data_IF_050840055997
#
_entry.id   IF_050840055997
#
_cell.length_a   1.000
_cell.length_b   1.000
_cell.length_c   1.000
_cell.angle_alpha   90.00
_cell.angle_beta   90.00
_cell.angle_gamma   90.00
#
_symmetry.space_group_name_H-M   'P 1'
#
loop_
_entity.id
_entity.type
_entity.pdbx_description
1 polymer ?
#
# COMPACT_ATOMS: atom_id res chain seq x y z
N UNK A 1 -12.21 2.51 19.99
CA UNK A 1 -11.10 3.53 20.00
C UNK A 1 -11.10 4.38 19.22
N UNK A 2 -10.60 6.10 20.05
CA UNK A 2 -10.82 6.52 19.10
C UNK A 2 -9.24 7.17 18.73
N UNK A 3 -9.16 6.87 16.95
CA UNK A 3 -7.72 7.02 16.35
C UNK A 3 -7.27 7.90 15.84
N UNK A 4 -8.01 9.50 15.82
CA UNK A 4 -7.62 11.04 15.84
C UNK A 4 -7.38 11.12 14.08
N UNK A 5 -8.21 10.52 13.67
CA UNK A 5 -8.42 10.10 11.73
C UNK A 5 -9.56 11.15 11.06
N UNK A 6 -10.73 11.87 12.50
CA UNK A 6 -11.60 12.79 11.82
C UNK A 6 -11.18 14.23 11.31
N UNK A 7 -11.48 14.16 10.42
CA UNK A 7 -11.20 15.49 9.41
C UNK A 7 -9.61 15.58 9.08
N UNK A 8 -8.77 14.28 9.13
CA UNK A 8 -7.53 14.65 8.60
C UNK A 8 -7.56 14.40 7.06
N UNK A 9 -6.80 14.74 6.22
CA UNK A 9 -6.78 14.57 5.02
C UNK A 9 -5.73 13.53 4.65
N UNK A 10 -6.37 12.43 3.68
CA UNK A 10 -5.56 10.95 3.48
C UNK A 10 -5.82 10.71 2.12
N UNK A 11 -4.16 10.32 1.31
CA UNK A 11 -4.25 10.12 0.56
C UNK A 11 -3.46 8.67 0.35
N UNK A 12 -4.17 7.90 -0.43
CA UNK A 12 -4.44 6.42 -0.60
C UNK A 12 -4.06 6.30 -2.29
N UNK A 13 -3.14 5.79 -2.22
CA UNK A 13 -2.21 5.48 -3.75
C UNK A 13 -2.79 4.31 -4.22
N UNK A 14 -3.13 3.97 -5.60
CA UNK A 14 -3.14 3.08 -6.45
C UNK A 14 -4.72 2.27 -6.07
N UNK A 15 -5.52 2.69 -5.15
CA UNK A 15 -7.20 2.65 -4.54
C UNK A 15 -8.04 2.18 -4.99
N UNK A 16 -7.90 1.26 -6.67
CA UNK A 16 -8.91 1.02 -7.22
C UNK A 16 -9.42 -0.43 -6.79
N UNK A 17 -8.76 -0.67 -5.68
CA UNK A 17 -9.39 -2.23 -5.31
C UNK A 17 -7.74 -3.00 -4.51
N UNK A 18 -8.49 -3.87 -4.12
CA UNK A 18 -7.80 -4.88 -3.09
C UNK A 18 -7.86 -3.92 -1.34
N UNK A 19 -6.30 -4.48 -0.90
CA UNK A 19 -5.72 -3.60 -0.01
C UNK A 19 -5.82 -2.30 0.07
N UNK A 20 -5.37 -1.45 -0.61
CA UNK A 20 -5.81 0.21 -1.08
C UNK A 20 -6.90 0.42 -1.10
N UNK A 21 -7.93 -0.04 -1.73
CA UNK A 21 -9.10 0.21 -1.00
C UNK A 21 -9.81 0.06 0.27
N UNK A 22 -9.35 -1.31 0.50
CA UNK A 22 -10.16 -1.67 1.76
C UNK A 22 -9.94 -0.36 2.91
N UNK A 23 -7.98 -0.14 2.41
CA UNK A 23 -7.36 1.52 3.42
C UNK A 23 -8.25 2.31 3.12
N UNK A 24 -8.72 3.09 1.96
CA UNK A 24 -9.26 4.04 1.72
C UNK A 24 -10.67 3.88 2.63
N UNK A 25 -11.70 2.95 2.16
CA UNK A 25 -12.49 2.77 2.93
C UNK A 25 -12.84 2.88 4.50
N UNK A 26 -11.72 2.14 5.14
CA UNK A 26 -11.64 2.48 6.51
C UNK A 26 -11.22 3.62 6.97
N UNK A 27 -10.25 4.68 6.54
CA UNK A 27 -10.22 5.78 6.86
C UNK A 27 -11.21 6.79 6.47
N UNK A 28 -12.17 6.76 5.58
CA UNK A 28 -13.35 7.27 5.61
C UNK A 28 -14.58 6.75 6.43
N UNK A 29 -14.04 5.37 7.04
CA UNK A 29 -15.26 5.11 8.12
C UNK A 29 -14.96 5.81 9.90
N UNK A 30 -13.54 6.47 9.54
CA UNK A 30 -12.98 7.06 10.66
C UNK A 30 -13.34 8.36 10.42
N UNK A 31 -13.88 9.29 9.74
CA UNK A 31 -14.10 10.75 9.34
C UNK A 31 -13.22 11.33 8.86
N UNK A 32 -12.17 10.67 8.11
CA UNK A 32 -11.04 11.25 7.14
C UNK A 32 -11.86 11.54 5.85
N UNK A 33 -10.96 12.54 5.36
CA UNK A 33 -11.35 12.62 3.72
C UNK A 33 -10.48 12.25 3.23
N UNK A 34 -10.39 10.96 2.19
CA UNK A 34 -10.03 10.60 1.06
C UNK A 34 -10.02 10.85 -0.28
N UNK A 35 -8.83 11.04 -0.53
CA UNK A 35 -8.22 11.01 -2.00
C UNK A 35 -7.76 9.95 -2.46
N UNK A 36 -8.21 9.58 -3.44
CA UNK A 36 -7.58 8.33 -4.61
C UNK A 36 -7.14 8.28 -5.86
N UNK A 37 -6.45 7.16 -5.90
CA UNK A 37 -5.77 7.57 -7.35
C UNK A 37 -5.53 5.83 -7.81
N UNK A 38 -5.43 5.82 -9.03
CA UNK A 38 -5.48 4.86 -9.97
C UNK A 38 -5.44 4.54 -11.32
N UNK A 39 -4.95 4.01 -12.00
CA UNK A 39 -4.86 4.28 -13.66
C UNK A 39 -5.90 3.84 -14.16
N UNK A 40 -6.78 3.12 -13.89
CA UNK A 40 -7.95 2.50 -13.88
C UNK A 40 -9.20 3.86 -13.81
N UNK A 41 -9.73 4.75 -15.07
CA UNK A 41 -10.84 5.32 -14.07
C UNK A 41 -12.11 4.79 -14.08
N UNK A 42 -12.39 3.61 -14.63
CA UNK A 42 -13.62 3.08 -14.75
C UNK A 42 -13.46 2.26 -12.49
N UNK A 43 -12.77 1.53 -12.65
CA UNK A 43 -12.57 0.86 -11.44
C UNK A 43 -12.62 1.60 -10.37
N UNK A 44 -11.50 3.18 -10.48
CA UNK A 44 -11.38 4.00 -9.36
C UNK A 44 -12.60 4.82 -9.02
N UNK A 45 -13.73 5.31 -10.08
CA UNK A 45 -14.92 5.76 -10.26
C UNK A 45 -15.68 5.05 -9.28
N UNK A 46 -15.55 3.36 -9.48
CA UNK A 46 -16.37 2.43 -8.98
C UNK A 46 -15.73 2.13 -7.13
N UNK A 47 -14.68 2.65 -6.66
CA UNK A 47 -14.29 2.54 -5.79
C UNK A 47 -14.83 3.67 -5.07
N UNK A 48 -14.12 5.04 -5.82
CA UNK A 48 -14.83 6.38 -4.99
C UNK A 48 -16.29 6.27 -4.59
N UNK A 49 -17.47 5.74 -5.63
CA UNK A 49 -18.83 5.68 -5.54
C UNK A 49 -19.04 4.73 -4.59
N UNK A 50 -18.76 3.67 -4.12
CA UNK A 50 -18.55 3.02 -2.47
C UNK A 50 -18.09 3.44 -1.61
N UNK A 51 -17.10 4.46 -1.23
CA UNK A 51 -16.29 4.73 -0.11
C UNK A 51 -17.71 6.09 0.04
N UNK A 52 -18.37 6.95 -0.85
CA UNK A 52 -19.32 7.72 -0.65
C UNK A 52 -20.40 7.12 -0.28
N UNK A 53 -20.97 5.83 -0.98
CA UNK A 53 -22.05 5.22 -0.16
C UNK A 53 -22.19 4.82 1.53
N UNK A 54 -21.01 4.61 1.93
CA UNK A 54 -21.05 4.00 2.92
C UNK A 54 -20.36 4.86 4.33
N UNK A 55 -19.91 6.32 3.84
CA UNK A 55 -19.59 7.43 4.45
C UNK A 55 -20.16 9.11 4.07
N UNK A 56 -19.95 9.91 5.03
CA UNK A 56 -20.55 11.07 4.70
C UNK A 56 -19.40 12.03 4.36
N UNK A 57 -18.03 11.27 4.30
CA UNK A 57 -16.81 12.25 4.05
C UNK A 57 -16.47 13.08 2.59
N UNK A 58 -15.69 14.01 2.32
CA UNK A 58 -15.13 14.18 1.12
C UNK A 58 -14.63 13.40 0.54
N UNK A 59 -14.59 13.28 -0.57
CA UNK A 59 -14.10 11.61 -1.49
C UNK A 59 -13.68 12.26 -2.36
N UNK A 60 -12.21 12.61 -2.73
CA UNK A 60 -11.38 12.87 -3.80
C UNK A 60 -10.93 11.58 -5.15
N UNK A 61 -11.15 11.69 -6.20
CA UNK A 61 -10.96 10.41 -7.40
C UNK A 61 -10.10 10.77 -8.81
N UNK A 62 -8.92 10.81 -8.71
CA UNK A 62 -8.27 11.34 -10.00
C UNK A 62 -7.09 9.94 -10.72
N UNK A 63 -7.60 9.49 -12.23
CA UNK A 63 -6.82 8.59 -12.94
C UNK A 63 -5.60 9.11 -12.79
N UNK A 64 -4.51 8.40 -12.30
CA UNK A 64 -3.08 8.68 -12.29
C UNK A 64 -2.26 7.90 -12.68
N UNK A 65 -1.20 7.72 -13.09
CA UNK A 65 -0.07 6.42 -13.28
C UNK A 65 1.17 6.80 -12.10
N UNK A 66 1.30 6.17 -10.67
CA UNK A 66 2.07 6.13 -9.80
C UNK A 66 3.36 6.35 -10.33
N UNK A 67 3.92 6.00 -11.69
CA UNK A 67 5.55 6.09 -11.86
C UNK A 67 5.58 7.17 -12.77
N UNK A 68 4.74 8.19 -12.93
CA UNK A 68 4.55 9.27 -13.31
C UNK A 68 4.89 10.57 -11.86
N UNK A 69 5.96 10.92 -11.87
CA UNK A 69 6.23 11.88 -10.83
C UNK A 69 5.54 13.27 -10.83
N UNK A 70 5.46 13.76 -12.02
CA UNK A 70 4.59 14.95 -12.29
C UNK A 70 3.67 15.17 -11.94
N UNK A 71 3.10 13.87 -12.38
CA UNK A 71 1.25 13.90 -12.27
C UNK A 71 1.03 13.24 -10.77
N UNK A 72 1.89 12.66 -10.42
CA UNK A 72 1.63 12.81 -8.69
C UNK A 72 1.98 13.86 -7.95
N UNK A 73 2.91 14.85 -8.20
CA UNK A 73 3.41 15.90 -7.87
C UNK A 73 2.26 16.90 -7.89
N UNK A 74 1.25 16.89 -9.31
CA UNK A 74 -0.10 17.76 -9.58
C UNK A 74 -1.17 17.10 -9.07
N UNK A 75 -1.30 15.94 -8.71
CA UNK A 75 -2.05 15.11 -7.47
C UNK A 75 -2.18 15.62 -6.27
N UNK A 76 -1.13 15.72 -5.54
CA UNK A 76 -0.94 15.68 -4.52
C UNK A 76 -1.01 17.48 -4.52
N UNK A 77 -0.29 18.37 -4.89
CA UNK A 77 -0.93 19.77 -4.47
C UNK A 77 -2.76 20.17 -5.05
N UNK A 78 -3.27 19.07 -5.87
CA UNK A 78 -4.54 19.38 -5.93
C UNK A 78 -5.38 18.83 -4.64
N UNK A 79 -4.87 18.13 -4.10
CA UNK A 79 -5.82 16.97 -2.95
C UNK A 79 -4.99 18.14 -1.48
N UNK A 80 -3.87 18.78 -1.69
CA UNK A 80 -3.80 19.72 -0.66
C UNK A 80 -4.68 20.90 -1.05
N UNK A 81 -4.30 21.69 -1.82
CA UNK A 81 -5.28 22.82 -2.49
C UNK A 81 -7.10 22.72 -1.99
N UNK A 82 -7.37 21.17 -2.35
CA UNK A 82 -8.61 21.20 -2.23
C UNK A 82 -9.35 20.70 -0.50
N UNK A 83 -8.33 19.94 0.24
CA UNK A 83 -8.52 19.60 1.25
C UNK A 83 -7.83 20.72 2.54
N UNK A 84 -7.13 21.61 2.12
CA UNK A 84 -6.17 22.51 2.71
C UNK A 84 -5.08 21.53 3.30
N UNK A 85 -4.62 20.63 3.11
CA UNK A 85 -3.23 20.11 3.00
C UNK A 85 -3.27 18.33 2.84
N UNK A 86 -2.09 17.88 3.29
CA UNK A 86 -1.99 16.52 3.65
C UNK A 86 -1.54 16.05 4.68
N UNK A 87 -2.12 15.00 5.11
CA UNK A 87 -1.92 14.84 6.65
C UNK A 87 -1.35 13.15 6.89
N UNK A 88 -1.61 11.95 5.88
CA UNK A 88 -1.77 11.19 5.80
C UNK A 88 -1.42 10.52 4.39
N UNK A 89 -0.28 9.83 4.06
CA UNK A 89 -0.31 9.07 2.31
C UNK A 89 0.03 8.12 2.71
N UNK A 90 -1.02 7.04 2.56
CA UNK A 90 -0.65 5.47 1.87
C UNK A 90 0.30 5.26 0.49
N UNK A 91 0.86 4.34 0.64
CA UNK A 91 1.66 4.45 -1.20
C UNK A 91 1.96 3.27 -1.54
N UNK A 92 1.21 2.91 -2.30
CA UNK A 92 0.99 1.65 -2.91
C UNK A 92 1.39 1.42 -4.36
N UNK A 93 1.19 0.65 -5.06
CA UNK A 93 1.66 0.11 -6.54
C UNK A 93 1.12 -1.27 -6.45
N UNK A 94 0.76 -1.45 -8.06
CA UNK A 94 0.43 -3.18 -8.42
C UNK A 94 2.01 -3.92 -8.19
N UNK A 95 1.66 -5.43 -8.12
CA UNK A 95 2.46 -6.09 -8.38
C UNK A 95 3.26 -6.44 -9.69
N UNK A 96 4.68 -6.42 -9.45
CA UNK A 96 5.22 -6.55 -10.87
C UNK A 96 4.80 -8.22 -11.28
N UNK A 97 5.09 -8.69 -12.63
CA UNK A 97 5.15 -10.00 -13.31
C UNK A 97 5.75 -11.25 -12.49
N UNK A 98 5.19 -12.26 -12.28
CA UNK A 98 6.05 -13.47 -11.29
C UNK A 98 6.69 -14.15 -12.59
N UNK A 99 8.16 -14.27 -12.67
CA UNK A 99 8.85 -14.77 -12.99
C UNK A 99 10.12 -15.22 -12.61
N UNK A 100 10.77 -16.33 -12.99
CA UNK A 100 11.75 -17.17 -12.39
C UNK A 100 13.32 -15.95 -13.07
N UNK A 101 14.47 -15.51 -12.32
CA UNK A 101 15.40 -15.07 -13.28
C UNK A 101 15.51 -14.63 -14.31
N UNK A 102 16.26 -16.30 -15.10
CA UNK A 102 16.93 -16.11 -16.69
C UNK A 102 15.47 -15.86 -17.74
N UNK A 103 13.73 -15.71 -16.98
CA UNK A 103 13.31 -15.48 -17.81
C UNK A 103 13.04 -13.72 -17.77
N UNK A 104 13.29 -12.87 -17.01
CA UNK A 104 13.33 -11.79 -16.83
C UNK A 104 13.89 -10.52 -18.00
N UNK A 105 13.80 -9.32 -18.41
CA UNK A 105 14.11 -8.37 -18.68
C UNK A 105 14.73 -7.35 -18.23
N UNK A 106 15.83 -6.41 -18.78
CA UNK A 106 16.28 -5.48 -17.92
C UNK A 106 14.72 -4.54 -18.06
N UNK A 107 14.18 -3.77 -19.13
CA UNK A 107 12.94 -3.16 -19.13
C UNK A 107 12.18 -3.48 -17.94
N UNK A 108 11.98 -4.81 -18.12
CA UNK A 108 11.12 -5.19 -16.75
C UNK A 108 11.65 -4.70 -15.20
N UNK A 109 12.59 -5.14 -15.60
CA UNK A 109 13.66 -4.57 -14.01
C UNK A 109 13.25 -2.94 -13.52
N UNK A 110 13.53 -2.28 -15.23
CA UNK A 110 13.50 -0.52 -14.84
C UNK A 110 11.53 -0.25 -14.29
N UNK A 111 11.11 -0.93 -14.79
CA UNK A 111 9.35 -1.45 -14.54
C UNK A 111 8.97 -1.57 -13.34
N UNK A 112 9.92 -2.44 -12.81
CA UNK A 112 9.36 -2.90 -10.88
C UNK A 112 9.84 -1.78 -10.25
N UNK A 113 11.31 -1.14 -10.96
CA UNK A 113 11.89 0.13 -9.73
C UNK A 113 10.74 0.74 -9.80
N UNK A 114 10.70 1.70 -10.88
CA UNK A 114 9.68 2.46 -11.00
C UNK A 114 8.38 2.13 -10.12
N UNK A 115 7.51 1.45 -10.37
CA UNK A 115 6.15 1.17 -10.02
C UNK A 115 6.44 0.70 -8.49
N UNK A 116 7.03 0.09 -8.28
CA UNK A 116 7.39 -0.10 -6.61
C UNK A 116 8.58 0.46 -5.78
N UNK A 117 9.21 0.84 -6.11
CA UNK A 117 10.68 1.79 -5.09
C UNK A 117 10.13 3.51 -5.75
N UNK A 118 9.87 3.74 -6.93
CA UNK A 118 10.07 5.29 -7.51
C UNK A 118 8.84 5.41 -7.14
N UNK A 119 7.65 5.51 -7.28
CA UNK A 119 6.64 5.78 -7.02
C UNK A 119 6.57 5.66 -5.44
N UNK A 120 7.41 5.45 -4.26
CA UNK A 120 6.76 5.76 -3.24
C UNK A 120 8.02 6.79 -3.33
N UNK A 121 8.56 7.19 -3.71
CA UNK A 121 9.98 8.54 -3.52
C UNK A 121 8.78 9.44 -4.56
N UNK A 122 8.08 9.46 -4.99
CA UNK A 122 7.75 10.64 -5.94
C UNK A 122 6.61 10.57 -4.58
N UNK A 123 5.63 10.21 -4.05
CA UNK A 123 4.62 10.39 -3.24
C UNK A 123 5.52 10.76 -1.98
N UNK A 124 6.16 10.38 -1.55
CA UNK A 124 7.24 11.30 -0.27
C UNK A 124 8.09 12.40 -0.40
N UNK A 125 8.31 12.86 -1.60
CA UNK A 125 8.68 13.67 -2.23
C UNK A 125 7.14 14.81 -1.88
N UNK A 126 6.60 14.66 -2.79
CA UNK A 126 5.39 15.57 -2.88
C UNK A 126 4.73 15.59 -1.36
N UNK A 127 4.42 14.99 -0.84
CA UNK A 127 3.51 15.01 0.11
C UNK A 127 4.60 15.50 1.77
N UNK A 128 5.34 15.20 1.65
CA UNK A 128 6.48 15.32 3.32
C UNK A 128 6.52 16.98 3.56
N UNK A 129 6.58 18.04 2.20
CA UNK A 129 6.52 19.46 2.96
C UNK A 129 5.39 20.04 3.43
N UNK A 130 4.19 19.46 2.90
CA UNK A 130 2.62 19.87 4.07
C UNK A 130 2.57 19.23 5.46
N UNK A 131 2.88 18.08 5.72
CA UNK A 131 3.43 17.52 6.63
C UNK A 131 4.40 17.89 7.56
N UNK A 132 5.51 18.89 6.95
CA UNK A 132 6.62 19.17 7.82
C UNK A 132 6.32 21.08 8.23
N UNK A 133 5.21 21.20 7.39
CA UNK A 133 3.93 22.63 7.19
C UNK A 133 3.32 22.23 8.97
N UNK A 134 2.40 21.61 8.84
CA UNK A 134 1.65 21.38 9.98
C UNK A 134 2.35 20.68 11.17
N UNK A 135 3.50 20.19 10.96
CA UNK A 135 4.38 19.27 12.11
C UNK A 135 3.43 18.27 12.82
N UNK A 136 2.97 17.57 11.72
CA UNK A 136 2.46 16.36 11.75
C UNK A 136 2.43 15.57 10.88
N UNK A 137 2.38 14.20 10.21
CA UNK A 137 1.60 13.42 9.15
C UNK A 137 2.48 12.07 9.57
N UNK A 138 2.07 11.18 8.70
CA UNK A 138 1.89 9.96 8.48
C UNK A 138 2.48 9.27 6.92
N UNK A 139 3.05 8.35 6.86
CA UNK A 139 3.40 8.01 5.42
C UNK A 139 3.62 6.14 6.13
N UNK A 140 2.80 5.98 5.53
CA UNK A 140 2.90 4.47 5.12
C UNK A 140 2.93 3.69 3.89
N UNK A 141 4.18 2.97 3.64
CA UNK A 141 4.46 2.60 2.48
C UNK A 141 3.60 0.99 2.67
N UNK A 142 2.96 0.49 1.34
CA UNK A 142 2.42 -1.12 1.75
C UNK A 142 3.54 -1.49 0.21
N UNK A 143 4.09 -2.57 1.28
CA UNK A 143 5.12 -3.81 0.58
C UNK A 143 4.98 -4.90 0.30
N UNK A 144 4.82 -6.41 0.66
CA UNK A 144 4.74 -7.49 0.71
C UNK A 144 5.82 -8.28 1.88
N UNK A 145 5.16 -9.75 2.48
CA UNK A 145 5.74 -10.01 2.93
C UNK A 145 7.74 -10.62 2.71
N UNK A 146 7.73 -10.16 1.37
CA UNK A 146 8.89 -10.75 0.14
C UNK A 146 9.77 -9.72 0.91
N UNK A 147 10.17 -8.95 1.34
CA UNK A 147 11.02 -7.77 2.48
C UNK A 147 11.73 -8.59 3.37
N UNK A 148 10.87 -9.73 3.58
CA UNK A 148 11.69 -10.79 4.98
C UNK A 148 12.03 -11.82 4.26
N UNK A 149 11.15 -12.52 3.74
CA UNK A 149 11.57 -13.75 2.66
C UNK A 149 11.29 -14.24 1.82
N UNK A 150 12.11 -14.11 0.57
CA UNK A 150 12.09 -14.38 -0.50
C UNK A 150 10.58 -15.72 -0.88
N UNK A 151 10.24 -15.12 -2.10
CA UNK A 151 9.07 -16.05 -2.42
C UNK A 151 9.64 -16.62 -3.80
N UNK A 152 9.37 -17.96 -4.46
CA UNK A 152 10.26 -18.33 -5.38
C UNK A 152 9.48 -17.66 -6.80
N UNK A 153 9.97 -17.67 -7.93
CA UNK A 153 9.15 -16.70 -8.70
C UNK A 153 8.09 -15.43 -8.87
N UNK A 154 8.63 -14.31 -7.78
CA UNK A 154 8.54 -13.07 -7.29
C UNK A 154 10.32 -12.20 -7.58
N UNK A 155 10.66 -12.57 -8.21
CA UNK A 155 12.15 -12.13 -8.24
C UNK A 155 12.42 -10.75 -8.17
N UNK A 156 11.19 -10.04 -8.81
CA UNK A 156 10.99 -8.50 -8.91
C UNK A 156 10.61 -8.36 -7.40
N UNK A 157 9.68 -8.63 -7.04
CA UNK A 157 9.12 -8.29 -5.94
C UNK A 157 10.33 -8.48 -4.95
N UNK A 158 10.91 -9.45 -4.68
CA UNK A 158 12.34 -10.25 -3.81
C UNK A 158 12.92 -9.11 -3.44
N UNK A 159 13.38 -8.47 -4.95
CA UNK A 159 14.40 -7.89 -5.14
C UNK A 159 14.16 -6.20 -4.68
N UNK A 160 12.95 -5.89 -5.88
CA UNK A 160 13.05 -4.02 -5.35
C UNK A 160 12.50 -3.70 -4.13
N UNK A 161 11.30 -4.45 -3.58
CA UNK A 161 11.10 -3.91 -2.43
C UNK A 161 11.47 -4.04 -1.25
N UNK A 162 12.38 -4.48 -0.91
CA UNK A 162 13.62 -4.52 0.20
C UNK A 162 14.07 -2.61 0.19
N UNK A 163 14.00 -2.31 -1.04
CA UNK A 163 14.72 -1.26 -0.80
C UNK A 163 13.63 0.08 -0.53
N UNK A 164 12.45 -0.27 -0.32
CA UNK A 164 11.69 0.90 0.68
C UNK A 164 11.93 0.55 1.83
N UNK A 165 12.24 -0.15 2.41
CA UNK A 165 12.72 -0.46 4.18
C UNK A 165 13.57 0.69 4.48
N UNK A 166 14.90 0.48 3.40
CA UNK A 166 16.08 1.32 3.74
C UNK A 166 15.27 2.47 4.00
N UNK A 167 14.51 3.06 2.32
CA UNK A 167 14.29 4.79 2.23
C UNK A 167 12.94 4.93 3.55
N UNK A 168 11.84 3.95 3.80
CA UNK A 168 11.18 4.48 5.21
C UNK A 168 12.03 4.24 6.29
N UNK A 169 13.40 3.37 6.52
CA UNK A 169 14.29 4.07 8.06
C UNK A 169 15.04 5.80 7.24
N UNK A 170 15.42 5.43 6.71
CA UNK A 170 16.15 7.36 6.18
C UNK A 170 15.21 7.93 6.24
N UNK A 171 14.04 8.12 5.94
CA UNK A 171 12.91 9.34 6.22
C UNK A 171 12.38 9.44 7.54
N UNK A 172 12.23 8.31 8.07
CA UNK A 172 11.83 8.34 9.89
C UNK A 172 12.60 8.81 10.70
N UNK A 173 13.82 9.08 10.33
CA UNK A 173 15.35 9.69 11.04
C UNK A 173 15.18 11.01 10.82
N UNK A 174 15.19 11.63 9.47
CA UNK A 174 15.09 12.62 8.75
C UNK A 174 14.05 13.95 9.43
N UNK A 175 12.30 12.58 9.32
CA UNK A 175 11.46 14.06 9.16
C UNK A 175 10.89 13.86 11.06
N UNK A 176 11.24 12.59 11.58
CA UNK A 176 10.69 12.34 13.00
C UNK A 176 10.67 13.50 14.19
N UNK A 177 11.59 14.32 13.77
CA UNK A 177 11.69 15.80 14.50
C UNK A 177 10.77 16.74 14.02
N UNK A 178 9.70 16.55 12.97
CA UNK A 178 8.96 17.17 12.96
C UNK A 178 7.77 16.74 13.08
N UNK A 179 7.54 15.61 14.33
CA UNK A 179 5.93 15.17 14.25
C UNK A 179 5.65 14.27 13.39
N UNK A 180 6.39 14.14 11.66
CA UNK A 180 6.02 12.93 10.89
C UNK A 180 6.50 11.52 11.35
N UNK A 181 5.59 10.75 11.27
CA UNK A 181 6.01 9.03 11.13
C UNK A 181 5.98 8.56 9.92
N UNK A 182 7.09 7.45 9.51
CA UNK A 182 7.34 6.83 8.36
C UNK A 182 7.50 5.22 8.60
N UNK A 183 6.32 4.43 8.28
CA UNK A 183 5.95 3.30 8.32
C UNK A 183 5.94 2.51 7.43
N UNK A 184 6.41 1.14 7.33
CA UNK A 184 5.83 0.18 5.75
C UNK A 184 5.20 -1.23 6.24
N UNK A 185 3.70 -1.72 6.33
CA UNK A 185 2.61 -2.98 6.35
C UNK A 185 3.27 -3.84 5.04
N UNK A 186 3.69 -4.68 5.25
CA UNK A 186 4.15 -6.19 4.21
C UNK A 186 3.31 -6.83 4.64
N UNK A 187 1.78 -7.52 3.71
CA UNK A 187 1.30 -8.09 3.91
C UNK A 187 2.34 -9.49 3.25
N UNK A 188 0.98 -10.77 3.97
CA UNK A 188 1.35 -11.53 3.54
C UNK A 188 0.30 -12.03 2.07
N UNK A 189 0.41 -13.40 2.09
CA UNK A 189 -1.34 -13.51 1.27
C UNK A 189 -2.40 -13.10 1.64
N UNK A 190 -2.77 -12.34 0.73
CA UNK A 190 -3.94 -11.46 0.97
C UNK A 190 -5.09 -11.72 -0.50
N UNK A 191 -6.53 -12.45 -0.10
CA UNK A 191 -7.44 -12.51 -0.82
C UNK A 191 -8.15 -11.06 -1.84
N UNK A 192 -6.83 -11.16 -2.75
CA UNK A 192 -6.98 -9.93 -3.64
C UNK A 192 -7.01 -10.43 -5.05
N UNK A 193 -7.50 -9.77 -6.17
CA UNK A 193 -7.12 -9.76 -7.61
C UNK A 193 -6.15 -10.43 -7.95
N UNK A 194 -5.11 -9.27 -7.24
CA UNK A 194 -3.52 -10.13 -7.98
C UNK A 194 -3.89 -11.46 -7.12
N UNK A 195 -3.78 -12.06 -5.95
CA UNK A 195 -3.59 -13.07 -5.37
C UNK A 195 -4.21 -14.14 -7.01
N UNK A 196 -5.61 -13.63 -7.03
CA UNK A 196 -6.73 -14.70 -7.99
C UNK A 196 -5.46 -14.88 -8.98
N UNK A 197 -5.18 -14.13 -9.34
CA UNK A 197 -3.51 -13.92 -10.97
C UNK A 197 -3.01 -15.21 -10.14
N UNK A 198 -2.40 -15.24 -9.24
CA UNK A 198 -0.84 -15.77 -9.01
C UNK A 198 -1.43 -17.30 -9.15
N UNK A 199 -2.95 -17.59 -8.49
CA UNK A 199 -3.49 -18.57 -8.04
C UNK A 199 -3.99 -19.47 -9.31
N UNK A 200 -4.40 -18.86 -10.37
CA UNK A 200 -5.11 -19.42 -11.91
C UNK A 200 -4.05 -19.59 -12.46
N UNK A 201 -2.64 -18.98 -12.24
CA UNK A 201 -1.77 -19.13 -12.84
C UNK A 201 -1.02 -20.24 -12.44
N UNK A 202 -0.47 -20.66 -11.43
CA UNK A 202 0.25 -21.15 -10.55
C UNK A 202 -0.87 -22.75 -10.43
N UNK A 203 -2.01 -22.78 -10.78
CA UNK A 203 -2.95 -23.86 -10.25
C UNK A 203 -2.52 -24.63 -11.50
N UNK A 204 -2.99 -23.80 -12.94
CA UNK A 204 -2.70 -24.62 -14.18
C UNK A 204 -1.07 -25.06 -14.14
N UNK A 205 -0.10 -24.20 -14.00
CA UNK A 205 1.19 -24.99 -14.11
C UNK A 205 1.74 -26.19 -12.87
N UNK A 206 0.89 -26.36 -12.20
CA UNK A 206 0.80 -27.71 -11.28
C UNK A 206 -0.77 -28.77 -11.72
N UNK A 207 -1.66 -28.38 -12.54
CA UNK A 207 -2.49 -29.53 -12.81
C UNK A 207 -3.37 -29.65 -11.57
N UNK A 208 -3.68 -28.58 -11.02
CA UNK A 208 -4.32 -28.97 -9.75
C UNK A 208 -5.89 -27.56 -9.77
N UNK A 209 -6.70 -27.85 -9.07
CA UNK A 209 -7.89 -26.96 -8.84
C UNK A 209 -7.23 -25.29 -8.27
N UNK A 210 -7.91 -24.44 -8.89
CA UNK A 210 -7.27 -22.83 -7.83
C UNK A 210 -7.81 -23.72 -6.07
N UNK A 211 -9.01 -23.94 -6.06
CA UNK A 211 -9.30 -23.95 -4.51
C UNK A 211 -8.44 -24.71 -3.80
N UNK A 212 -7.97 -25.86 -4.69
CA UNK A 212 -6.90 -26.39 -4.06
C UNK A 212 -5.33 -25.84 -3.69
N UNK A 213 -5.33 -25.06 -4.96
CA UNK A 213 -4.15 -23.88 -5.32
C UNK A 213 -3.79 -23.50 -3.88
N UNK A 214 -5.41 -22.16 -3.71
CA UNK A 214 -5.10 -21.57 -2.73
C UNK A 214 -5.08 -21.81 -1.36
N UNK A 215 -5.85 -23.36 -0.57
CA UNK A 215 -5.41 -24.27 0.31
C UNK A 215 -4.28 -24.25 0.67
N UNK A 216 -3.73 -24.58 0.04
CA UNK A 216 -1.47 -24.89 -0.11
C UNK A 216 -0.86 -23.34 0.90
N UNK A 217 -1.30 -22.29 -0.57
CA UNK A 217 -1.28 -20.97 0.08
C UNK A 217 -1.36 -20.93 2.07
N UNK A 218 -2.73 -20.97 2.36
CA UNK A 218 -3.43 -20.97 3.49
C UNK A 218 -2.43 -21.43 4.16
N UNK A 219 -1.91 -23.28 4.09
CA UNK A 219 -1.76 -24.11 4.81
C UNK A 219 -0.16 -23.24 5.30
N UNK A 220 0.38 -22.60 5.02
CA UNK A 220 1.48 -22.41 4.83
C UNK A 220 1.81 -21.34 5.91
N UNK A 221 0.70 -20.63 6.40
CA UNK A 221 0.52 -19.35 7.38
C UNK A 221 0.61 -20.20 8.87
N UNK A 222 0.72 -19.67 9.56
CA UNK A 222 0.26 -19.93 11.29
C UNK A 222 -1.15 -20.29 11.12
N UNK A 223 -2.21 -19.06 10.59
CA UNK A 223 -3.47 -18.93 10.84
C UNK A 223 -3.84 -19.96 9.82
N UNK A 224 -3.35 -20.78 9.39
CA UNK A 224 -3.98 -21.85 8.46
C UNK A 224 -5.40 -21.13 7.15
N UNK A 225 -5.44 -19.44 6.92
CA UNK A 225 -5.63 -18.91 6.22
C UNK A 225 -4.82 -18.18 5.32
N UNK A 226 -5.20 -17.58 4.33
CA UNK A 226 -5.09 -15.77 3.59
C UNK A 226 -5.89 -15.06 4.27
N UNK A 227 -4.93 -13.73 4.02
CA UNK A 227 -5.58 -12.85 5.16
C UNK A 227 -7.03 -11.82 3.92
N UNK A 228 -7.78 -11.11 4.80
CA UNK A 228 -8.48 -10.49 4.09
C UNK A 228 -8.20 -9.03 3.79
N UNK A 229 -8.40 -8.17 2.49
CA UNK A 229 -7.83 -7.01 2.55
C UNK A 229 -8.02 -5.83 3.41
N UNK A 230 -9.81 -6.27 4.15
CA UNK A 230 -9.37 -5.04 5.56
C UNK A 230 -8.51 -5.79 6.70
N UNK A 231 -8.33 -6.99 7.04
CA UNK A 231 -7.15 -7.13 7.52
C UNK A 231 -5.98 -6.43 7.76
N UNK A 232 -5.40 -6.09 6.93
CA UNK A 232 -4.59 -5.42 6.43
C UNK A 232 -4.38 -3.77 6.53
N UNK A 233 -5.95 -3.48 6.07
CA UNK A 233 -6.39 -2.31 5.78
C UNK A 233 -6.12 -1.52 7.55
N UNK A 234 -6.51 -2.87 9.09
CA UNK A 234 -6.88 -2.24 9.54
C UNK A 234 -5.50 -1.76 10.37
N UNK A 235 -4.56 -3.02 9.74
CA UNK A 235 -3.23 -2.25 10.34
C UNK A 235 -2.97 -1.22 10.00
N UNK A 236 -2.81 -0.60 8.35
CA UNK A 236 -2.58 0.35 7.81
C UNK A 236 -3.15 1.27 8.75
N UNK A 237 -4.51 1.82 9.10
CA UNK A 237 -5.26 2.76 9.48
C UNK A 237 -5.04 3.16 10.95
N UNK A 238 -4.43 1.65 11.59
CA UNK A 238 -3.97 2.16 12.84
C UNK A 238 -2.61 2.70 13.22
N UNK A 239 -1.60 2.57 11.92
CA UNK A 239 -0.33 2.58 11.84
C UNK A 239 -0.11 4.19 11.41
N UNK A 240 -1.50 4.68 11.16
CA UNK A 240 -1.44 5.88 10.57
C UNK A 240 -2.25 6.80 11.45
N UNK A 241 -2.65 6.63 12.41
CA UNK A 241 -3.16 6.75 13.92
C UNK A 241 -2.42 7.94 14.61
N UNK A 242 -3.11 8.45 15.91
CA UNK A 242 -2.78 8.93 16.97
C UNK A 242 -1.98 8.21 17.71
N UNK A 243 -2.56 6.45 18.20
CA UNK A 243 -2.13 5.65 18.59
C UNK A 243 -1.16 5.07 18.30
N UNK A 244 -0.23 5.60 17.04
CA UNK A 244 0.75 4.58 16.74
C UNK A 244 1.93 5.82 16.69
N UNK A 245 1.83 6.90 17.54
CA UNK A 245 2.39 8.40 17.40
C UNK A 245 4.06 8.12 17.67
N UNK A 246 4.35 6.97 18.68
CA UNK A 246 5.38 6.99 19.25
C UNK A 246 5.99 4.97 18.31
N UNK A 247 5.48 5.24 16.91
CA UNK A 247 6.12 4.01 16.20
C UNK A 247 6.55 4.68 14.63
N UNK A 248 7.55 4.80 14.71
CA UNK A 248 8.35 4.78 13.42
C UNK A 248 9.96 4.05 12.96
N UNK A 249 9.82 4.05 11.66
CA UNK A 249 11.15 3.51 10.79
C UNK A 249 10.69 2.02 11.02
N UNK A 250 9.31 1.42 10.71
CA UNK A 250 9.31 0.17 11.51
C UNK A 250 8.50 -0.41 10.13
N UNK A 251 9.14 -1.94 9.94
CA UNK A 251 8.35 -2.86 8.98
C UNK A 251 7.15 -4.01 9.27
N UNK A 252 5.80 -3.42 10.23
CA UNK A 252 5.16 -4.60 9.95
C UNK A 252 4.66 -5.39 8.90
N UNK A 253 4.86 -7.07 10.31
CA UNK A 253 4.67 -7.80 8.93
C UNK A 253 2.94 -8.52 9.20
N UNK A 254 1.82 -8.07 8.31
CA UNK A 254 0.96 -8.87 8.55
C UNK A 254 0.38 -9.82 7.53
N UNK A 255 0.64 -10.80 8.20
CA UNK A 255 0.95 -12.55 7.13
C UNK A 255 0.32 -13.40 7.61
N UNK A 256 -0.56 -13.44 8.71
CA UNK A 256 -0.61 -14.89 9.65
C UNK A 256 0.33 -15.70 10.00
N UNK A 257 1.39 -15.12 10.41
CA UNK A 257 2.49 -16.02 10.41
C UNK A 257 3.35 -16.88 9.46
N UNK A 258 2.90 -16.28 8.15
CA UNK A 258 3.92 -17.04 7.25
C UNK A 258 5.26 -17.09 6.87
N UNK A 259 6.02 -16.18 7.18
CA UNK A 259 7.21 -15.79 7.68
C UNK A 259 7.48 -16.40 9.43
N UNK A 260 8.86 -17.53 9.08
CA UNK A 260 9.04 -18.54 9.88
C UNK A 260 10.10 -17.13 10.52
N UNK A 261 11.02 -16.37 10.55
CA UNK A 261 11.76 -15.95 11.41
C UNK A 261 11.57 -14.77 12.43
N UNK A 262 12.19 -14.89 12.99
CA UNK A 262 12.19 -13.87 14.66
C UNK A 262 12.89 -12.13 14.36
#
# INVERSE_FOLDING_TARGET
>A
MDLGLKDRNVIVAAASDGIARAAAEKFAAEGARVAICSRDAGKLNAAAARIREHSNVQVLAEPLDVTDAQAVEAFVKHVAQHFGGVDVCVTNAGGPPAKMFLATTTEEWQRALEMNFLSTIHFARAVLPWMQKNHWGRLVAITSMTVRQPVSDLIYSNAVRPAVLGLVKSLSNEFGKDGITVNNVAPGYTATERLKQIIARRSQEAGVSPAEFEARFGAEASLKRIGQPEEIADAIVWLASERASFITGQTLLVDGGWFKGI
#
